data_IF_570602097933
#
_entry.id   IF_570602097933
#
_cell.length_a   1.000
_cell.length_b   1.000
_cell.length_c   1.000
_cell.angle_alpha   90.00
_cell.angle_beta   90.00
_cell.angle_gamma   90.00
#
_symmetry.space_group_name_H-M   'P 1'
#
loop_
_entity.id
_entity.type
_entity.pdbx_description
1 polymer ?
#
# COMPACT_ATOMS: atom_id res chain seq x y z
N UNK A 1 12.15 -8.50 -6.06
CA UNK A 1 12.21 -7.16 -5.91
C UNK A 1 10.58 -6.35 -5.99
N UNK A 2 9.91 -5.77 -4.82
CA UNK A 2 8.27 -5.53 -5.52
C UNK A 2 8.55 -4.66 -5.91
N UNK A 3 7.52 -3.87 -6.42
CA UNK A 3 7.49 -2.46 -6.74
C UNK A 3 6.18 -1.71 -6.35
N UNK A 4 6.14 -0.64 -5.43
CA UNK A 4 4.66 -0.34 -4.72
C UNK A 4 4.24 0.80 -5.15
N UNK A 5 3.44 1.44 -5.78
CA UNK A 5 3.53 2.67 -6.48
C UNK A 5 1.68 2.63 -5.06
N UNK A 6 1.74 4.47 -4.55
CA UNK A 6 1.40 5.18 -4.17
C UNK A 6 0.69 6.78 -4.03
N UNK A 7 0.03 6.93 -3.54
CA UNK A 7 -0.15 8.68 -3.60
C UNK A 7 0.01 9.23 -2.42
N UNK A 8 0.35 8.22 -1.75
CA UNK A 8 0.66 9.06 -0.24
C UNK A 8 2.08 9.35 -0.13
N UNK A 9 2.32 10.75 -0.07
CA UNK A 9 3.85 10.89 -0.25
C UNK A 9 4.76 10.78 1.09
N UNK A 10 4.02 11.21 1.94
CA UNK A 10 4.18 10.68 3.69
C UNK A 10 5.10 9.36 3.90
N UNK A 11 4.27 8.52 3.10
CA UNK A 11 4.44 7.02 3.39
C UNK A 11 5.55 6.76 2.41
N UNK A 12 5.96 6.99 1.55
CA UNK A 12 6.89 7.14 0.59
C UNK A 12 7.96 7.66 1.08
N UNK A 13 8.05 8.68 1.60
CA UNK A 13 9.62 9.24 2.47
C UNK A 13 9.72 8.77 3.35
N UNK A 14 9.14 8.26 4.91
CA UNK A 14 9.09 7.71 5.79
C UNK A 14 9.76 6.59 5.47
N UNK A 15 8.80 5.69 4.27
CA UNK A 15 9.83 3.94 3.93
C UNK A 15 10.83 4.25 3.11
N UNK A 16 11.43 5.53 2.92
CA UNK A 16 12.75 5.76 2.26
C UNK A 16 13.90 5.91 2.77
N UNK A 17 13.28 6.97 4.01
CA UNK A 17 14.37 7.13 4.95
C UNK A 17 15.18 6.00 5.85
N UNK A 18 14.37 5.12 5.70
CA UNK A 18 15.42 3.63 6.61
C UNK A 18 15.35 4.01 7.99
N UNK A 19 15.50 5.05 9.00
CA UNK A 19 15.56 5.25 10.09
C UNK A 19 14.50 5.57 11.24
N UNK A 20 13.77 4.19 10.98
CA UNK A 20 12.23 4.17 11.55
C UNK A 20 12.32 3.05 12.71
N UNK A 21 13.46 2.88 13.19
CA UNK A 21 13.58 2.13 14.36
C UNK A 21 13.07 3.02 15.20
N UNK A 22 13.14 4.33 15.31
CA UNK A 22 12.34 5.00 16.66
C UNK A 22 10.83 5.71 16.19
N UNK A 23 10.54 4.91 14.89
CA UNK A 23 8.76 5.10 14.78
C UNK A 23 7.90 5.21 15.65
N UNK A 24 7.21 5.79 16.69
CA UNK A 24 6.56 5.38 17.40
C UNK A 24 5.07 4.50 16.83
N UNK A 25 4.90 4.74 15.60
CA UNK A 25 3.80 3.92 14.58
C UNK A 25 4.01 2.61 14.47
N UNK A 26 3.63 2.02 14.84
CA UNK A 26 3.98 -0.12 15.18
C UNK A 26 3.42 -0.66 13.40
N UNK A 27 2.59 0.58 12.54
CA UNK A 27 2.80 -0.07 11.54
C UNK A 27 3.40 -0.02 10.10
N UNK A 28 4.66 1.48 10.45
CA UNK A 28 5.60 1.34 10.00
C UNK A 28 6.91 0.39 10.33
N UNK A 29 7.20 0.48 11.27
CA UNK A 29 7.94 -0.68 12.26
C UNK A 29 7.22 -1.85 11.23
N UNK A 30 7.00 -2.83 11.55
CA UNK A 30 5.91 -4.12 10.85
C UNK A 30 6.69 -3.63 8.83
N UNK A 31 6.22 -3.18 8.41
CA UNK A 31 6.21 -2.84 7.36
C UNK A 31 7.97 -2.74 7.41
N UNK A 32 8.48 -1.86 7.45
CA UNK A 32 10.02 -2.10 7.38
C UNK A 32 10.97 -3.27 7.62
N UNK A 33 10.53 -4.16 8.61
CA UNK A 33 10.89 -5.54 9.22
C UNK A 33 10.27 -6.79 7.74
N UNK A 34 9.45 -6.25 7.74
CA UNK A 34 8.94 -6.84 6.09
C UNK A 34 9.77 -6.84 4.98
N UNK A 35 10.00 -5.61 4.68
CA UNK A 35 11.28 -5.25 3.52
C UNK A 35 12.25 -5.60 3.73
N UNK A 36 12.83 -5.55 4.93
CA UNK A 36 14.18 -6.21 5.55
C UNK A 36 14.27 -7.83 4.87
N UNK A 37 12.46 -8.59 5.72
CA UNK A 37 12.85 -10.29 5.15
C UNK A 37 12.51 -10.83 3.83
N UNK A 38 11.61 -9.48 3.40
CA UNK A 38 11.28 -10.10 1.94
C UNK A 38 12.57 -9.62 0.89
N UNK A 39 13.10 -9.01 1.13
CA UNK A 39 13.92 -7.89 -0.02
C UNK A 39 13.28 -6.66 -0.27
N UNK A 40 14.16 -6.04 -0.13
CA UNK A 40 13.87 -4.51 -0.43
C UNK A 40 12.34 -4.11 -1.27
N UNK A 41 11.46 -3.32 -0.86
CA UNK A 41 10.89 -2.51 -1.85
C UNK A 41 11.24 -1.73 -2.61
N UNK A 42 10.84 -0.98 -3.63
CA UNK A 42 10.91 0.09 -4.64
C UNK A 42 9.79 0.75 -4.67
N UNK A 43 9.44 1.70 -3.48
CA UNK A 43 8.58 2.39 -3.06
C UNK A 43 8.43 3.56 -3.73
N UNK A 44 7.09 3.61 -4.75
CA UNK A 44 7.30 5.35 -5.29
C UNK A 44 5.89 6.01 -5.51
N UNK A 45 6.45 7.51 -5.48
CA UNK A 45 4.93 8.39 -5.51
C UNK A 45 4.49 8.66 -6.87
N UNK A 46 3.35 7.99 -6.73
CA UNK A 46 2.14 8.61 -8.24
C UNK A 46 1.18 9.81 -7.89
N UNK A 47 1.06 10.17 -8.63
CA UNK A 47 -0.11 11.02 -8.66
C UNK A 47 -1.40 10.50 -8.29
N UNK A 48 -2.70 10.94 -7.52
CA UNK A 48 -3.73 10.20 -7.02
C UNK A 48 -4.04 9.90 -8.01
N UNK A 49 -4.78 11.12 -9.09
CA UNK A 49 -5.78 10.35 -10.30
C UNK A 49 -4.79 9.05 -11.34
N UNK A 50 -3.66 8.71 -10.99
CA UNK A 50 -3.24 7.45 -11.48
C UNK A 50 -3.32 6.31 -10.32
N UNK A 51 -3.93 6.45 -9.06
CA UNK A 51 -4.29 5.29 -8.19
C UNK A 51 -5.47 4.95 -7.90
N UNK A 52 -6.58 5.19 -9.02
CA UNK A 52 -7.85 5.32 -8.92
C UNK A 52 -8.19 3.78 -8.05
N UNK A 53 -7.43 2.67 -8.76
CA UNK A 53 -8.13 1.45 -8.82
C UNK A 53 -7.81 0.94 -6.94
N UNK A 54 -6.70 1.73 -6.30
CA UNK A 54 -6.34 1.21 -5.25
C UNK A 54 -7.30 2.26 -4.55
N UNK A 55 -7.67 3.52 -4.71
CA UNK A 55 -8.15 4.38 -3.74
C UNK A 55 -10.04 3.68 -3.70
N UNK A 56 -10.23 3.36 -4.72
CA UNK A 56 -11.64 2.27 -4.95
C UNK A 56 -11.80 1.19 -4.46
N UNK A 57 -10.61 0.47 -4.33
CA UNK A 57 -10.69 -1.29 -3.45
C UNK A 57 -10.55 -0.52 -2.21
N UNK A 58 -9.78 0.38 -1.35
CA UNK A 58 -9.76 0.82 -0.39
C UNK A 58 -11.17 1.61 0.02
N UNK A 59 -11.95 1.57 -0.97
CA UNK A 59 -13.54 2.66 -0.05
C UNK A 59 -14.20 1.08 -0.11
N UNK A 60 -14.04 -0.05 -1.22
CA UNK A 60 -14.79 -0.81 -1.17
C UNK A 60 -14.94 -1.89 0.10
N UNK A 61 -13.71 -1.72 0.43
CA UNK A 61 -13.17 -2.89 1.45
C UNK A 61 -13.66 -2.60 2.93
N UNK A 62 -14.58 -1.35 3.35
CA UNK A 62 -15.03 -0.27 4.27
C UNK A 62 -16.32 -1.32 4.51
N UNK A 63 -17.08 -1.84 3.23
CA UNK A 63 -18.22 -2.64 3.48
C UNK A 63 -17.94 -4.51 3.64
N UNK A 64 -16.43 -4.36 3.42
CA UNK A 64 -16.06 -6.06 3.74
C UNK A 64 -16.69 -7.00 4.99
N UNK A 65 -16.68 -7.76 5.40
CA UNK A 65 -17.24 -8.37 6.54
C UNK A 65 -15.81 -9.05 6.98
N UNK A 66 -14.78 -8.98 6.13
CA UNK A 66 -13.50 -9.43 6.96
C UNK A 66 -12.55 -8.60 6.46
N UNK A 67 -11.61 -7.89 7.48
CA UNK A 67 -10.95 -6.75 7.81
C UNK A 67 -9.46 -6.96 6.41
N UNK A 68 -9.01 -8.82 6.20
CA UNK A 68 -8.20 -9.04 4.96
C UNK A 68 -9.35 -10.16 4.20
N UNK A 69 -8.60 -9.43 2.97
CA UNK A 69 -9.51 -10.43 1.88
C UNK A 69 -8.15 -10.46 0.47
N UNK A 70 -8.47 -12.09 0.30
CA UNK A 70 -7.23 -12.46 -1.04
C UNK A 70 -8.41 -11.95 -2.10
N UNK A 71 -8.08 -11.20 -3.44
CA UNK A 71 -8.72 -10.88 -4.46
C UNK A 71 -8.22 -11.81 -6.04
N UNK A 72 -8.47 -13.06 -6.27
CA UNK A 72 -8.17 -13.73 -6.89
C UNK A 72 -8.33 -12.93 -8.17
N UNK A 73 -9.71 -11.69 -8.66
CA UNK A 73 -10.28 -11.87 -9.60
C UNK A 73 -10.61 -9.85 -9.47
N UNK A 74 -10.85 -9.14 -9.95
CA UNK A 74 -10.90 -7.44 -10.13
C UNK A 74 -12.25 -7.32 -9.61
N UNK A 75 -12.84 -7.16 -8.72
CA UNK A 75 -14.62 -6.90 -8.25
C UNK A 75 -15.00 -6.08 -9.27
N UNK A 76 -16.30 -6.39 -9.61
CA UNK A 76 -16.89 -5.57 -10.88
C UNK A 76 -17.14 -4.18 -10.98
N UNK A 77 -17.07 -3.95 -9.56
CA UNK A 77 -17.17 -2.11 -9.31
C UNK A 77 -16.17 -1.31 -9.54
N UNK A 78 -14.69 -2.35 -10.31
CA UNK A 78 -13.34 -1.65 -10.46
C UNK A 78 -13.12 -2.24 -11.68
N UNK A 79 -13.69 -3.06 -12.56
CA UNK A 79 -12.94 -3.53 -13.65
C UNK A 79 -13.51 -2.20 -14.65
N UNK A 80 -13.69 -1.40 -14.70
CA UNK A 80 -14.10 -0.26 -15.62
C UNK A 80 -13.39 0.95 -15.91
N UNK A 81 -11.96 0.73 -14.81
CA UNK A 81 -10.90 1.48 -13.91
C UNK A 81 -9.43 1.18 -14.31
N UNK A 82 -9.62 -0.69 -14.63
CA UNK A 82 -8.44 -1.37 -15.25
C UNK A 82 -7.87 -1.07 -16.51
#
# INVERSE_FOLDING_TARGET
MAIILTDNLEVTQILTDLDLEDSRITVLRRTQRIMMAEGMWNIKHIPRNQNLVADRLAKLSLSWKSSLQVLNEAPKEIIDFL
#
